data_IF_780182249271
#
_entry.id   IF_780182249271
#
_cell.length_a   1.000
_cell.length_b   1.000
_cell.length_c   1.000
_cell.angle_alpha   90.00
_cell.angle_beta   90.00
_cell.angle_gamma   90.00
#
_symmetry.space_group_name_H-M   'P 1'
#
loop_
_entity.id
_entity.type
_entity.pdbx_description
1 polymer ?
#
# COMPACT_ATOMS: atom_id res chain seq x y z
N UNK A 1 -2.84 13.61 -7.56
CA UNK A 1 -2.34 14.45 -6.10
C UNK A 1 -2.28 13.06 -5.16
N UNK A 2 -2.98 12.14 -5.24
CA UNK A 2 -2.86 11.03 -4.35
C UNK A 2 -1.50 10.30 -4.85
N UNK A 3 -1.18 10.29 -6.22
CA UNK A 3 -0.05 9.86 -6.97
C UNK A 3 1.20 10.11 -6.03
N UNK A 4 1.46 11.42 -6.24
CA UNK A 4 2.50 11.95 -5.21
C UNK A 4 2.82 11.28 -4.13
N UNK A 5 2.06 10.56 -3.26
CA UNK A 5 2.04 10.28 -2.11
C UNK A 5 2.35 8.63 -2.51
N UNK A 6 1.63 7.94 -3.29
CA UNK A 6 1.52 6.23 -3.32
C UNK A 6 2.90 6.46 -3.64
N UNK A 7 3.01 6.75 -5.11
CA UNK A 7 4.32 6.59 -5.97
C UNK A 7 5.64 6.35 -5.39
N UNK A 8 5.92 6.98 -4.52
CA UNK A 8 7.41 7.38 -3.52
C UNK A 8 7.27 6.38 -2.24
N UNK A 9 6.41 6.24 -1.70
CA UNK A 9 5.73 5.30 -0.73
C UNK A 9 6.00 3.82 -1.09
N UNK A 10 5.55 3.15 -2.61
CA UNK A 10 5.47 2.04 -2.98
C UNK A 10 6.94 1.65 -3.38
N UNK A 11 7.85 2.90 -4.35
CA UNK A 11 8.96 2.47 -4.42
C UNK A 11 10.08 2.17 -3.06
N UNK A 12 10.15 3.41 -2.27
CA UNK A 12 10.43 3.19 -1.09
C UNK A 12 10.20 1.64 0.06
N UNK A 13 8.87 1.09 -0.75
CA UNK A 13 8.42 -0.12 0.15
C UNK A 13 9.49 -1.03 -0.67
N UNK A 14 9.34 -1.20 -1.60
CA UNK A 14 9.90 -2.22 -2.65
C UNK A 14 11.50 -2.39 -2.50
N UNK A 15 11.90 -1.40 -2.09
CA UNK A 15 13.44 -0.77 -2.11
C UNK A 15 14.08 -1.53 -0.60
N UNK A 16 13.51 -1.29 0.07
CA UNK A 16 12.76 -1.66 1.83
C UNK A 16 13.11 -2.89 1.85
N UNK A 17 11.82 -3.41 1.36
CA UNK A 17 11.79 -4.73 1.64
C UNK A 17 12.44 -6.09 0.92
N UNK A 18 12.29 -5.51 -0.53
CA UNK A 18 13.31 -6.59 -1.40
C UNK A 18 14.83 -6.26 -1.29
N UNK A 19 14.93 -5.46 -0.79
CA UNK A 19 16.96 -5.53 -0.83
C UNK A 19 17.59 -6.14 0.38
N UNK A 20 17.11 -6.30 1.21
CA UNK A 20 17.55 -6.35 3.11
C UNK A 20 16.95 -7.87 3.54
N UNK A 21 17.85 -8.13 4.81
CA UNK A 21 17.31 -9.25 5.34
C UNK A 21 16.03 -8.52 6.69
N UNK A 22 15.77 -9.09 7.34
CA UNK A 22 14.65 -8.60 8.28
C UNK A 22 15.56 -7.64 9.41
N UNK A 23 16.63 -8.79 9.80
CA UNK A 23 17.91 -7.68 10.84
C UNK A 23 17.84 -6.29 10.41
N UNK A 24 18.21 -6.19 8.94
CA UNK A 24 18.65 -4.92 8.12
C UNK A 24 17.26 -3.78 8.20
N UNK A 25 16.32 -4.30 8.24
CA UNK A 25 14.97 -3.73 7.22
C UNK A 25 14.89 -2.35 8.33
N UNK A 26 14.44 -1.54 7.94
CA UNK A 26 13.92 -0.22 8.64
C UNK A 26 12.76 -0.63 8.66
N UNK A 27 11.82 -1.14 9.80
CA UNK A 27 11.05 -1.27 9.91
C UNK A 27 9.65 -0.24 10.34
N UNK A 28 10.47 0.89 11.00
CA UNK A 28 10.03 2.57 11.51
C UNK A 28 9.32 2.84 9.88
N UNK A 29 10.58 2.49 8.92
CA UNK A 29 9.77 3.32 7.54
C UNK A 29 9.36 2.56 7.03
N UNK A 30 9.23 0.95 6.99
CA UNK A 30 8.10 0.29 6.58
C UNK A 30 6.64 0.57 7.19
N UNK A 31 6.63 0.80 8.24
CA UNK A 31 5.55 1.66 9.11
C UNK A 31 4.80 2.35 8.29
N UNK A 32 5.41 3.41 8.20
CA UNK A 32 5.31 5.01 8.04
C UNK A 32 4.63 4.66 6.59
N UNK A 33 5.19 3.85 5.71
CA UNK A 33 4.85 3.89 4.28
C UNK A 33 3.72 3.09 3.80
N UNK A 34 3.44 2.25 4.67
CA UNK A 34 2.20 1.50 4.80
C UNK A 34 0.92 2.10 5.18
N UNK A 35 1.35 3.02 6.36
CA UNK A 35 0.26 3.83 7.02
C UNK A 35 -0.09 5.07 6.03
N UNK A 36 1.26 5.81 4.89
CA UNK A 36 0.60 6.28 3.67
C UNK A 36 0.06 6.12 2.98
N UNK A 37 0.07 4.33 2.16
CA UNK A 37 -0.64 3.76 1.60
C UNK A 37 -2.11 3.84 1.71
N UNK A 38 -2.27 3.47 3.05
CA UNK A 38 -4.07 2.91 3.74
C UNK A 38 -4.67 4.45 3.46
N UNK A 39 -3.37 5.42 4.39
CA UNK A 39 -4.86 6.92 3.45
C UNK A 39 -4.82 7.79 2.63
N UNK A 40 -3.97 7.31 1.77
CA UNK A 40 -4.31 6.77 -0.37
C UNK A 40 -5.49 6.55 -0.41
N UNK A 41 -5.73 4.81 0.41
CA UNK A 41 -7.12 4.83 0.00
C UNK A 41 -8.19 5.81 0.57
N UNK A 42 -8.72 5.44 1.93
CA UNK A 42 -8.98 6.73 2.40
C UNK A 42 -9.52 7.87 1.64
N UNK A 43 -8.61 9.10 1.34
CA UNK A 43 -8.33 9.96 0.55
C UNK A 43 -8.92 10.20 -1.24
N UNK A 44 -8.92 8.56 -1.78
CA UNK A 44 -9.66 8.03 -2.78
C UNK A 44 -10.62 7.91 -3.07
N UNK A 45 -11.56 7.43 -1.64
CA UNK A 45 -13.06 7.15 -1.31
C UNK A 45 -13.71 8.39 -1.34
N UNK A 46 -13.16 9.52 -0.79
CA UNK A 46 -13.58 10.74 -0.66
C UNK A 46 -13.47 11.69 -2.01
N UNK A 47 -12.81 11.37 -2.83
CA UNK A 47 -12.33 11.83 -3.81
C UNK A 47 -13.01 11.36 -5.13
N UNK A 48 -14.59 11.60 -4.99
CA UNK A 48 -15.41 11.86 -6.56
C UNK A 48 -15.79 10.29 -7.19
N UNK A 49 -16.08 9.12 -5.83
CA UNK A 49 -16.79 7.97 -6.21
C UNK A 49 -17.92 7.73 -6.55
N UNK A 50 -18.76 9.02 -6.45
CA UNK A 50 -20.47 9.20 -6.27
C UNK A 50 -20.43 8.33 -7.87
N UNK A 51 -21.72 7.08 -7.46
CA UNK A 51 -22.06 6.28 -8.26
C UNK A 51 -21.20 5.48 -9.02
N UNK A 52 -19.82 5.18 -8.48
CA UNK A 52 -18.36 4.23 -8.94
C UNK A 52 -18.67 3.06 -7.81
N UNK A 53 -19.23 2.33 -7.50
CA UNK A 53 -19.00 1.35 -6.16
C UNK A 53 -17.75 0.83 -6.07
N UNK A 54 -17.22 0.29 -7.30
CA UNK A 54 -16.08 -0.35 -7.71
C UNK A 54 -15.09 -0.08 -7.18
N UNK A 55 -14.88 1.87 -7.76
CA UNK A 55 -13.79 2.31 -7.46
C UNK A 55 -13.68 2.55 -6.26
N UNK A 56 -14.70 3.13 -5.16
CA UNK A 56 -14.94 2.68 -3.37
C UNK A 56 -14.01 1.34 -2.96
N UNK A 57 -14.67 0.09 -3.42
CA UNK A 57 -14.11 -1.19 -3.52
C UNK A 57 -13.11 -1.49 -3.56
N UNK A 58 -12.06 -0.87 -4.74
CA UNK A 58 -11.02 -1.02 -5.00
C UNK A 58 -10.07 -0.01 -3.96
N UNK A 59 -10.58 1.31 -4.04
CA UNK A 59 -9.85 2.25 -3.00
C UNK A 59 -9.91 1.32 -1.08
N UNK A 60 -11.16 1.11 -1.01
CA UNK A 60 -10.86 -0.09 0.80
C UNK A 60 -10.01 -0.96 0.71
N UNK A 61 -9.87 -2.00 -0.64
CA UNK A 61 -8.72 -2.66 -0.09
C UNK A 61 -7.36 -2.21 -0.62
N UNK A 62 -6.90 -1.18 -0.91
CA UNK A 62 -5.80 -0.34 -0.57
C UNK A 62 -5.63 0.00 0.51
N UNK A 63 -6.69 0.70 1.39
CA UNK A 63 -6.60 0.85 2.65
C UNK A 63 -6.07 -0.57 3.37
N UNK A 64 -6.47 -1.34 3.55
CA UNK A 64 -6.77 -2.97 3.87
C UNK A 64 -5.18 -3.15 3.97
N UNK A 65 -4.89 -3.35 2.79
CA UNK A 65 -3.64 -3.60 2.25
C UNK A 65 -2.76 -2.91 2.78
N UNK A 66 -2.66 -1.67 2.91
CA UNK A 66 -1.57 -0.96 3.85
C UNK A 66 -2.00 -1.40 5.31
N UNK A 67 -2.94 -0.84 5.80
CA UNK A 67 -2.86 -1.32 7.52
C UNK A 67 -2.80 -2.91 7.75
N UNK A 68 -2.52 -3.88 6.74
CA UNK A 68 -1.92 -5.60 6.92
C UNK A 68 -1.04 -5.62 6.73
N UNK A 69 -0.34 -4.20 5.64
CA UNK A 69 1.08 -4.43 5.44
C UNK A 69 2.13 -3.70 7.37
N UNK A 70 1.41 -2.36 7.49
CA UNK A 70 1.57 -2.24 8.80
C UNK A 70 1.82 -3.27 10.14
N UNK A 71 0.73 -3.90 9.74
CA UNK A 71 0.46 -4.95 11.24
C UNK A 71 1.70 -6.01 10.97
N UNK A 72 2.20 -6.73 9.88
CA UNK A 72 3.12 -7.03 9.68
C UNK A 72 4.19 -6.79 9.71
N UNK A 73 4.63 -5.21 9.73
CA UNK A 73 5.78 -4.53 10.27
C UNK A 73 6.39 -4.55 11.24
N UNK A 74 4.95 -4.40 12.53
CA UNK A 74 5.18 -4.62 13.80
C UNK A 74 5.31 -5.82 14.17
N UNK A 75 5.52 -7.25 13.79
CA UNK A 75 5.91 -8.25 13.90
C UNK A 75 7.22 -8.66 12.59
N UNK A 76 7.48 -8.07 12.41
CA UNK A 76 8.66 -7.97 11.66
C UNK A 76 9.00 -9.37 10.48
N UNK A 77 7.78 -9.78 9.84
CA UNK A 77 7.54 -10.65 9.02
C UNK A 77 8.42 -10.57 8.11
N UNK A 78 9.31 -11.04 7.37
CA UNK A 78 9.79 -10.09 5.80
C UNK A 78 9.19 -10.98 4.77
N UNK A 79 8.72 -12.70 5.51
CA UNK A 79 8.42 -13.25 4.10
C UNK A 79 6.88 -13.04 3.84
N UNK A 80 6.64 -12.46 4.99
CA UNK A 80 4.51 -12.15 5.26
C UNK A 80 4.52 -10.71 4.75
N UNK A 81 5.84 -9.64 4.84
CA UNK A 81 5.54 -8.41 4.37
C UNK A 81 5.76 -8.52 3.09
N UNK A 82 6.43 -9.47 2.42
CA UNK A 82 7.05 -9.74 0.74
C UNK A 82 5.39 -9.65 0.29
N UNK A 83 4.91 -10.42 0.49
CA UNK A 83 3.38 -10.89 0.42
C UNK A 83 2.69 -10.37 0.37
N UNK A 84 2.57 -8.91 1.34
CA UNK A 84 0.97 -7.96 1.71
C UNK A 84 2.10 -6.69 0.87
N UNK A 85 3.37 -6.44 0.14
CA UNK A 85 3.80 -5.78 -0.61
C UNK A 85 3.42 -6.13 -2.20
N UNK A 86 3.32 -7.10 -2.51
CA UNK A 86 2.68 -8.06 -3.44
C UNK A 86 1.28 -7.67 -4.00
N UNK A 87 0.43 -7.56 -2.95
CA UNK A 87 -1.09 -7.52 -2.87
C UNK A 87 -1.22 -5.89 -3.30
N UNK A 88 -0.36 -5.06 -2.70
CA UNK A 88 -0.53 -3.77 -2.65
C UNK A 88 -0.14 -2.98 -4.27
N UNK A 89 0.73 -4.02 -4.82
CA UNK A 89 1.16 -3.72 -6.39
C UNK A 89 0.14 -3.97 -7.29
N UNK A 90 -0.26 -5.19 -6.91
CA UNK A 90 -1.06 -5.92 -7.75
C UNK A 90 -2.82 -4.97 -7.90
N UNK A 91 -3.59 -4.13 -6.98
CA UNK A 91 -4.18 -3.85 -6.12
C UNK A 91 -4.07 -2.17 -6.88
N UNK A 92 -2.98 -1.40 -6.88
CA UNK A 92 -2.36 -0.36 -8.25
C UNK A 92 -2.49 -0.72 -9.57
N UNK A 93 -2.28 -2.13 -9.54
CA UNK A 93 -1.90 -2.27 -11.03
C UNK A 93 -3.75 -2.54 -11.66
N UNK A 94 -4.54 -3.39 -11.12
CA UNK A 94 -5.84 -3.74 -11.44
C UNK A 94 -6.81 -2.13 -11.39
N UNK A 95 -6.36 -1.34 -9.86
CA UNK A 95 -7.12 0.29 -10.24
C UNK A 95 -6.71 1.13 -11.30
N UNK A 96 -5.66 0.79 -12.15
CA UNK A 96 -5.18 1.51 -12.85
C UNK A 96 -5.53 1.12 -14.15
N UNK A 97 -5.29 -0.26 -14.24
CA UNK A 97 -6.31 -1.07 -15.70
C UNK A 97 -7.44 -0.14 -15.80
N UNK A 98 -8.47 -0.20 -14.59
CA UNK A 98 -9.53 0.08 -14.90
C UNK A 98 -10.06 1.43 -15.19
N UNK A 99 -9.30 2.20 -14.50
CA UNK A 99 -9.77 3.62 -14.62
C UNK A 99 -8.45 5.09 -14.65
N UNK A 100 -7.36 3.79 -15.27
CA UNK A 100 -6.48 5.10 -16.20
C UNK A 100 -6.64 4.73 -17.90
#
# INVERSE_FOLDING_TARGET
MTEHIAKPAIEDLLYAINSKSAAKLDWERVKSKSLAISEVGNLQMLRGTRGQPERVAVSESLRDHGKSLFEVAESRDVAVAKSRLEAISENCTNCHRAYR
#
